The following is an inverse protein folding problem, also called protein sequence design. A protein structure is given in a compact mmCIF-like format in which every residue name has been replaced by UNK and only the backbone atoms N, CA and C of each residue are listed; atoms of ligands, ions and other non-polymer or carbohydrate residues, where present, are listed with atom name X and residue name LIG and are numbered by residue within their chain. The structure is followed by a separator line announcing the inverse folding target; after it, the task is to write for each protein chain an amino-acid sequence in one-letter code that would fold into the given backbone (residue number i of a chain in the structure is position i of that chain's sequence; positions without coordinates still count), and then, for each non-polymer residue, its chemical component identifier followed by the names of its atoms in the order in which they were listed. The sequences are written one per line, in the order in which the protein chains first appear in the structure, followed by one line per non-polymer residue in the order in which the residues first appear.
data_IF_358126764735
#
_entry.id   IF_358126764735
#
_cell.length_a   1.000
_cell.length_b   1.000
_cell.length_c   1.000
_cell.angle_alpha   90.00
_cell.angle_beta   90.00
_cell.angle_gamma   90.00
#
_symmetry.space_group_name_H-M   'P 1'
#
loop_
_entity.id
_entity.type
_entity.pdbx_description
1 polymer ?
#
# COMPACT_ATOMS: atom_id res chain seq x y z
N UNK A 1 31.61 13.28 3.40
CA UNK A 1 30.50 14.24 3.97
C UNK A 1 30.58 15.17 5.20
N UNK A 2 29.81 13.80 6.09
CA UNK A 2 29.61 14.41 7.52
C UNK A 2 30.40 15.42 8.14
N UNK A 3 32.03 15.13 8.11
CA UNK A 3 33.27 16.04 8.39
C UNK A 3 32.94 17.17 7.77
N UNK A 4 32.78 17.37 6.77
CA UNK A 4 32.18 18.96 5.86
C UNK A 4 31.00 19.55 6.48
N UNK A 5 30.11 18.84 7.41
CA UNK A 5 28.61 19.48 7.79
C UNK A 5 29.00 20.82 8.52
N UNK A 6 28.03 21.43 8.25
CA UNK A 6 27.13 22.62 9.05
C UNK A 6 26.51 22.10 10.47
N UNK A 7 26.31 21.20 10.56
CA UNK A 7 25.45 20.76 11.81
C UNK A 7 25.41 20.63 13.01
N UNK A 8 24.98 21.70 14.24
CA UNK A 8 25.15 21.81 15.39
C UNK A 8 25.79 20.61 16.21
N UNK A 9 25.01 18.95 15.96
CA UNK A 9 25.33 17.76 16.35
C UNK A 9 25.09 17.15 15.48
N UNK A 10 25.70 15.99 15.19
CA UNK A 10 25.90 14.48 15.37
C UNK A 10 25.52 13.06 15.66
N UNK A 11 24.56 12.40 14.74
CA UNK A 11 24.18 11.19 15.16
C UNK A 11 24.95 10.50 14.44
N UNK A 12 26.02 9.75 15.25
CA UNK A 12 27.25 8.73 14.92
C UNK A 12 26.94 7.16 15.08
N UNK A 13 27.58 6.18 14.31
CA UNK A 13 27.06 4.78 14.42
C UNK A 13 28.37 4.57 15.35
N UNK A 14 27.65 3.35 16.95
CA UNK A 14 29.30 3.63 17.82
C UNK A 14 30.22 3.11 17.48
N UNK A 15 31.40 3.53 17.67
CA UNK A 15 32.64 3.62 17.01
C UNK A 15 33.35 4.21 16.22
N UNK A 16 32.74 5.53 15.68
CA UNK A 16 33.19 5.87 14.64
C UNK A 16 34.11 7.16 15.35
N UNK A 17 35.14 7.51 14.52
CA UNK A 17 36.23 8.39 15.19
C UNK A 17 36.52 9.42 14.44
N UNK A 18 37.27 10.48 15.24
CA UNK A 18 37.45 12.25 14.29
C UNK A 18 36.36 12.87 13.78
N UNK A 19 35.70 12.79 15.04
CA UNK A 19 35.00 14.08 14.42
C UNK A 19 35.11 14.71 16.17
N UNK A 20 34.81 15.85 15.70
CA UNK A 20 35.31 17.11 16.89
C UNK A 20 34.11 18.00 17.30
N UNK A 21 32.81 18.00 16.72
CA UNK A 21 31.89 18.98 16.99
C UNK A 21 31.25 17.61 17.48
N UNK A 22 30.28 18.28 18.89
CA UNK A 22 29.31 17.43 19.68
C UNK A 22 28.83 16.38 18.88
N UNK A 23 28.54 14.68 19.30
CA UNK A 23 27.53 13.90 18.77
C UNK A 23 27.02 12.95 19.63
N UNK A 24 25.98 12.27 19.22
CA UNK A 24 25.53 11.23 19.71
C UNK A 24 25.86 9.85 19.31
N UNK A 25 26.53 8.78 19.92
CA UNK A 25 26.80 7.73 19.64
C UNK A 25 25.32 6.73 19.46
N UNK A 26 24.62 6.06 18.70
CA UNK A 26 23.62 5.36 18.23
C UNK A 26 24.00 4.07 17.36
N UNK A 27 23.28 2.93 17.51
CA UNK A 27 23.68 2.02 17.11
C UNK A 27 22.67 1.97 15.72
N UNK A 28 21.69 2.75 15.46
CA UNK A 28 21.19 2.69 13.95
C UNK A 28 20.79 4.39 14.28
N UNK A 29 21.93 4.94 13.13
CA UNK A 29 21.43 6.49 13.25
C UNK A 29 20.54 7.17 12.41
N UNK A 30 19.70 6.60 11.69
CA UNK A 30 18.23 6.82 10.83
C UNK A 30 17.62 6.47 11.46
N UNK A 31 17.29 5.24 12.30
CA UNK A 31 16.19 5.20 13.26
C UNK A 31 16.09 6.35 14.47
N UNK A 32 17.15 6.53 14.93
CA UNK A 32 17.63 7.31 15.97
C UNK A 32 16.56 8.59 15.13
N UNK A 33 17.06 9.08 14.25
CA UNK A 33 17.09 10.27 13.67
C UNK A 33 15.62 10.35 13.40
N UNK A 34 14.81 9.34 13.06
CA UNK A 34 12.90 9.22 12.76
C UNK A 34 12.57 9.36 14.65
N UNK A 35 13.22 9.14 15.42
CA UNK A 35 13.07 9.03 16.50
C UNK A 35 12.95 10.88 17.11
N UNK A 36 13.98 11.43 16.68
CA UNK A 36 14.75 13.15 17.20
C UNK A 36 13.33 13.79 16.19
N UNK A 37 12.85 13.24 15.13
CA UNK A 37 12.12 14.23 14.01
C UNK A 37 10.48 14.14 14.64
N UNK A 38 10.09 12.66 15.39
CA UNK A 38 9.16 13.23 16.20
C UNK A 38 8.87 14.24 17.83
N UNK A 39 10.35 14.41 18.51
CA UNK A 39 10.49 15.57 19.46
C UNK A 39 10.38 16.48 18.61
N UNK A 40 11.07 17.16 17.61
CA UNK A 40 11.37 18.03 17.02
C UNK A 40 10.18 18.76 16.42
N UNK A 41 9.13 17.78 16.03
CA UNK A 41 7.90 18.46 15.20
C UNK A 41 6.57 17.48 15.70
N UNK A 42 6.49 18.28 16.91
CA UNK A 42 5.40 17.99 17.52
C UNK A 42 4.18 17.80 16.56
N UNK A 43 3.26 17.32 17.09
CA UNK A 43 1.60 17.25 16.01
C UNK A 43 1.14 18.33 16.46
N UNK A 44 0.67 18.43 15.17
CA UNK A 44 -0.69 20.11 14.97
C UNK A 44 -1.48 20.07 15.71
N UNK A 45 -2.12 19.89 16.80
CA UNK A 45 -2.75 20.05 18.23
C UNK A 45 -3.99 20.83 17.32
N UNK A 46 -5.24 19.90 17.65
CA UNK A 46 -6.33 20.81 17.54
C UNK A 46 -7.60 20.45 18.50
N UNK A 47 -8.55 22.02 18.56
CA UNK A 47 -9.15 22.22 19.61
C UNK A 47 -10.08 20.51 19.73
N UNK A 48 -10.26 19.97 20.83
CA UNK A 48 -11.05 18.96 21.03
C UNK A 48 -12.38 19.05 20.90
N UNK A 49 -13.65 18.20 20.64
CA UNK A 49 -14.65 18.83 20.08
C UNK A 49 -14.87 18.58 18.82
N UNK A 50 -16.24 18.30 18.47
CA UNK A 50 -16.76 18.80 16.82
C UNK A 50 -17.62 19.88 16.74
N UNK A 51 -16.99 20.58 15.44
CA UNK A 51 -17.28 21.68 15.26
C UNK A 51 -18.70 22.18 14.63
N UNK A 52 -19.28 23.09 15.10
CA UNK A 52 -20.66 23.46 14.47
C UNK A 52 -20.85 23.59 12.99
N UNK A 53 -19.75 23.43 12.68
CA UNK A 53 -19.81 23.32 11.01
C UNK A 53 -19.30 22.37 10.31
N UNK A 54 -19.74 21.19 11.29
CA UNK A 54 -19.38 19.76 10.95
C UNK A 54 -21.00 19.11 10.54
N UNK A 55 -21.02 18.07 10.11
CA UNK A 55 -22.50 17.25 10.08
C UNK A 55 -22.36 16.15 10.74
N UNK A 56 -23.02 15.75 12.21
CA UNK A 56 -23.10 14.78 12.66
C UNK A 56 -24.66 13.91 12.40
N UNK A 57 -24.77 12.62 11.72
CA UNK A 57 -26.00 12.03 11.57
C UNK A 57 -26.66 11.59 12.74
N UNK A 58 -27.56 11.10 12.74
CA UNK A 58 -28.95 10.58 14.04
C UNK A 58 -27.74 9.35 14.12
N UNK A 59 -28.00 8.77 15.74
CA UNK A 59 -27.05 8.10 16.65
C UNK A 59 -25.64 8.00 16.54
N UNK A 60 -24.90 8.79 15.75
CA UNK A 60 -23.65 8.51 15.83
C UNK A 60 -23.19 8.27 17.22
N UNK A 61 -22.25 7.45 17.74
CA UNK A 61 -21.11 7.73 18.60
C UNK A 61 -19.92 7.95 18.90
N UNK A 62 -20.21 9.10 19.83
CA UNK A 62 -18.98 9.75 19.81
C UNK A 62 -17.81 9.03 21.27
N UNK A 63 -16.83 8.92 20.74
CA UNK A 63 -16.04 8.70 22.35
C UNK A 63 -14.92 10.09 22.85
N UNK A 64 -14.03 9.68 24.02
CA UNK A 64 -13.58 10.82 24.69
C UNK A 64 -12.38 11.65 23.98
N UNK A 65 -12.58 11.93 23.59
CA UNK A 65 -11.40 13.25 23.30
C UNK A 65 -11.10 13.59 21.42
N UNK A 66 -12.55 13.43 21.10
CA UNK A 66 -12.47 13.41 19.20
C UNK A 66 -13.24 14.58 19.19
N UNK A 67 -11.94 14.66 17.77
CA UNK A 67 -11.51 16.20 17.30
C UNK A 67 -12.51 15.90 16.09
N UNK A 68 -13.69 16.80 15.51
CA UNK A 68 -14.09 16.97 14.47
C UNK A 68 -14.03 18.21 14.10
N UNK A 69 -13.25 18.58 12.84
CA UNK A 69 -13.18 19.82 12.24
C UNK A 69 -14.15 19.81 11.23
N UNK A 70 -14.48 21.65 10.73
CA UNK A 70 -15.22 21.98 9.74
C UNK A 70 -15.42 21.31 8.75
N UNK A 71 -16.83 20.95 8.07
CA UNK A 71 -16.65 20.60 7.04
C UNK A 71 -16.79 19.19 6.87
N UNK A 72 -16.50 18.49 7.66
CA UNK A 72 -16.50 17.42 7.88
C UNK A 72 -17.85 16.48 8.22
N UNK A 73 -18.10 15.23 7.63
CA UNK A 73 -19.36 15.16 7.19
C UNK A 73 -19.50 13.12 7.56
N UNK A 74 -20.11 12.99 8.72
CA UNK A 74 -20.17 11.60 10.22
C UNK A 74 -21.41 11.29 9.66
N UNK A 75 -21.92 10.22 8.90
CA UNK A 75 -23.34 9.82 8.29
C UNK A 75 -23.98 9.10 9.58
N UNK A 76 -25.17 8.57 9.58
CA UNK A 76 -25.90 7.32 10.20
C UNK A 76 -25.26 6.94 11.31
N UNK A 77 -25.53 6.40 12.12
CA UNK A 77 -25.21 5.42 13.07
C UNK A 77 -23.26 5.12 12.84
N UNK A 78 -22.73 5.81 12.78
CA UNK A 78 -21.28 5.37 12.74
C UNK A 78 -20.70 5.88 13.88
N UNK A 79 -19.32 5.26 14.50
CA UNK A 79 -19.23 4.90 15.57
C UNK A 79 -17.54 5.51 15.34
N UNK A 80 -17.22 6.33 16.52
CA UNK A 80 -15.84 7.19 16.59
C UNK A 80 -15.35 6.77 18.09
N UNK A 81 -14.12 5.53 17.66
CA UNK A 81 -13.84 5.56 19.02
C UNK A 81 -12.70 7.07 19.72
N UNK A 82 -11.89 6.77 21.27
CA UNK A 82 -11.42 7.66 21.73
C UNK A 82 -10.50 8.60 21.12
N UNK A 83 -10.51 9.80 21.05
CA UNK A 83 -8.83 10.34 20.28
C UNK A 83 -9.61 10.51 18.71
N UNK A 84 -9.93 9.94 18.04
CA UNK A 84 -10.30 10.17 16.65
C UNK A 84 -9.92 12.04 16.42
N UNK A 85 -9.32 11.71 14.60
CA UNK A 85 -9.60 13.11 14.03
C UNK A 85 -10.16 13.11 13.08
N UNK A 86 -10.91 13.76 12.92
CA UNK A 86 -11.74 14.19 10.99
C UNK A 86 -11.46 15.17 10.85
N UNK A 87 -11.00 15.80 9.77
CA UNK A 87 -10.07 16.66 8.94
C UNK A 87 -11.48 17.33 8.25
N UNK A 88 -11.80 18.86 7.61
CA UNK A 88 -12.47 19.14 7.00
C UNK A 88 -12.94 17.87 5.62
N UNK A 89 -14.06 18.52 5.38
CA UNK A 89 -14.64 17.76 3.73
C UNK A 89 -14.20 15.70 4.27
N UNK A 90 -13.35 15.37 5.13
CA UNK A 90 -13.63 13.92 5.08
C UNK A 90 -14.64 13.45 5.62
N UNK A 91 -15.38 12.21 4.80
CA UNK A 91 -16.49 11.23 4.58
C UNK A 91 -16.43 9.82 5.76
N UNK A 92 -17.07 9.92 7.04
CA UNK A 92 -17.59 8.68 7.40
C UNK A 92 -18.66 7.99 7.21
N UNK A 93 -18.83 7.55 7.07
CA UNK A 93 -20.38 7.01 6.12
C UNK A 93 -20.93 5.51 7.17
N UNK A 94 -22.19 5.43 6.66
CA UNK A 94 -23.23 4.52 7.74
C UNK A 94 -22.71 3.67 8.24
N UNK A 95 -23.09 2.87 9.28
CA UNK A 95 -22.21 2.33 10.31
C UNK A 95 -20.95 1.78 10.62
N UNK A 96 -20.32 2.63 9.27
CA UNK A 96 -18.37 2.11 9.60
C UNK A 96 -18.30 2.75 11.02
N UNK A 97 -17.43 1.83 11.34
CA UNK A 97 -16.57 2.37 12.58
C UNK A 97 -15.01 2.63 12.48
N UNK A 98 -14.66 3.92 13.15
CA UNK A 98 -13.49 4.47 13.30
C UNK A 98 -12.99 4.39 14.54
N UNK A 99 -11.67 3.18 14.73
CA UNK A 99 -10.66 3.17 16.28
C UNK A 99 -10.22 4.21 16.83
N UNK A 100 -9.88 3.71 17.82
CA UNK A 100 -9.03 4.75 18.92
C UNK A 100 -7.93 5.18 17.81
N UNK A 101 -8.03 6.62 18.17
CA UNK A 101 -6.95 7.47 17.94
C UNK A 101 -6.23 7.22 16.39
N UNK A 102 -6.79 7.29 15.46
CA UNK A 102 -6.99 7.29 14.58
C UNK A 102 -7.12 8.51 13.40
N UNK A 103 -6.78 9.05 12.41
CA UNK A 103 -6.81 9.91 11.48
C UNK A 103 -7.15 10.11 10.36
N UNK A 104 -8.35 10.96 9.90
CA UNK A 104 -8.70 10.81 9.30
C UNK A 104 -8.83 12.33 8.41
N UNK A 105 -7.56 12.70 6.92
CA UNK A 105 -7.16 13.93 6.75
C UNK A 105 -7.93 14.38 5.69
N UNK A 106 -7.93 15.72 5.06
CA UNK A 106 -9.04 15.87 4.70
C UNK A 106 -9.50 15.64 3.12
N UNK A 107 -10.78 15.22 2.73
CA UNK A 107 -11.52 14.52 1.72
C UNK A 107 -11.01 13.13 1.77
N UNK A 108 -10.36 12.54 2.77
CA UNK A 108 -10.21 10.91 2.90
C UNK A 108 -12.25 10.23 3.37
N UNK A 109 -12.30 9.46 2.48
CA UNK A 109 -13.88 8.77 2.28
C UNK A 109 -13.81 7.50 3.05
N UNK A 110 -14.40 7.03 4.13
CA UNK A 110 -14.44 6.11 4.53
C UNK A 110 -16.32 5.74 4.33
N UNK A 111 -16.47 4.50 2.98
CA UNK A 111 -17.33 4.67 2.93
C UNK A 111 -18.70 3.46 3.88
N UNK A 112 -19.77 3.57 3.74
CA UNK A 112 -20.67 2.86 4.22
C UNK A 112 -20.06 1.50 5.24
N UNK A 113 -20.57 0.38 6.36
CA UNK A 113 -19.69 -0.46 6.82
C UNK A 113 -18.51 -0.83 6.66
N UNK A 114 -17.95 0.12 6.85
CA UNK A 114 -16.50 -0.35 6.64
C UNK A 114 -16.12 -0.02 8.02
N UNK A 115 -15.07 -0.74 8.80
CA UNK A 115 -14.37 -1.10 9.82
C UNK A 115 -12.93 -1.04 9.99
N UNK A 116 -12.47 0.38 10.36
CA UNK A 116 -11.07 1.01 10.83
C UNK A 116 -10.74 0.77 11.74
N UNK A 117 -9.29 0.30 11.84
CA UNK A 117 -8.37 -0.23 13.59
C UNK A 117 -8.13 0.95 14.26
N UNK A 118 -7.58 1.16 14.90
CA UNK A 118 -7.12 2.16 16.14
C UNK A 118 -5.77 2.62 15.11
N UNK A 119 -5.24 3.73 15.95
CA UNK A 119 -3.79 4.87 15.45
C UNK A 119 -3.85 4.38 13.73
N UNK A 120 -5.10 4.68 13.20
CA UNK A 120 -4.74 4.71 11.72
C UNK A 120 -4.62 5.32 11.81
N UNK A 121 -3.73 6.46 10.10
CA UNK A 121 -3.73 7.15 9.65
C UNK A 121 -4.18 6.90 8.17
N UNK A 122 -4.88 7.86 7.73
CA UNK A 122 -5.44 7.73 5.78
C UNK A 122 -5.37 9.32 5.44
N UNK A 123 -4.62 9.11 4.76
CA UNK A 123 -4.17 10.61 4.10
C UNK A 123 -5.62 11.29 2.91
N UNK A 124 -5.34 12.13 2.95
CA UNK A 124 -6.11 13.36 2.15
C UNK A 124 -6.87 12.18 0.45
N UNK A 125 -8.12 12.12 -0.09
CA UNK A 125 -8.83 11.72 -0.95
C UNK A 125 -8.35 10.52 -1.10
N UNK A 126 -7.73 9.48 0.30
CA UNK A 126 -8.17 7.88 0.02
C UNK A 126 -9.52 7.77 -0.30
N UNK A 127 -9.82 6.57 -0.72
CA UNK A 127 -11.11 6.25 -0.71
C UNK A 127 -11.39 5.15 -0.31
N UNK A 128 -12.40 4.60 0.48
CA UNK A 128 -12.29 2.92 1.63
C UNK A 128 -13.54 2.58 1.35
N UNK A 129 -13.56 1.43 0.53
CA UNK A 129 -15.32 0.31 0.69
C UNK A 129 -15.49 1.09 -0.64
N UNK A 130 -15.18 1.74 -1.96
CA UNK A 130 -15.63 1.92 -2.99
C UNK A 130 -16.07 0.45 -3.76
N UNK A 131 -16.81 0.46 -5.14
CA UNK A 131 -17.44 -0.98 -5.13
C UNK A 131 -16.16 -1.80 -6.16
N UNK A 132 -16.22 -2.65 -5.50
CA UNK A 132 -15.32 -3.66 -6.67
C UNK A 132 -15.53 -3.41 -8.04
N UNK A 133 -14.96 -3.33 -9.03
CA UNK A 133 -14.71 -3.95 -10.46
C UNK A 133 -15.41 -5.10 -10.93
N UNK A 134 -16.57 -5.16 -10.50
CA UNK A 134 -17.61 -6.79 -10.50
C UNK A 134 -18.52 -6.13 -11.66
N UNK A 135 -18.27 -7.06 -12.87
CA UNK A 135 -19.52 -7.12 -13.77
C UNK A 135 -19.29 -8.00 -14.81
N UNK A 136 -20.56 -8.77 -14.92
CA UNK A 136 -20.84 -10.16 -15.60
C UNK A 136 -21.65 -9.45 -16.65
N UNK A 137 -20.83 -10.48 -18.36
CA UNK A 137 -21.16 -9.58 -19.56
C UNK A 137 -22.52 -11.28 -20.23
N UNK A 138 -23.58 -10.62 -20.77
CA UNK A 138 -24.45 -11.12 -21.50
C UNK A 138 -24.61 -10.43 -22.84
N UNK A 139 -24.20 -11.39 -24.22
CA UNK A 139 -24.74 -10.78 -25.57
C UNK A 139 -23.89 -9.16 -25.50
N UNK A 140 -22.67 -9.11 -25.22
CA UNK A 140 -22.01 -8.05 -25.49
C UNK A 140 -22.18 -6.83 -24.48
N UNK A 141 -23.36 -7.05 -23.46
CA UNK A 141 -23.68 -6.05 -22.29
C UNK A 141 -23.37 -6.48 -21.00
N UNK A 142 -22.74 -5.41 -20.19
CA UNK A 142 -22.02 -5.42 -19.21
C UNK A 142 -22.69 -4.99 -17.77
N UNK A 143 -23.10 -6.04 -16.82
CA UNK A 143 -23.75 -5.37 -15.94
C UNK A 143 -23.41 -5.30 -14.71
N UNK A 144 -23.53 -4.66 -13.76
CA UNK A 144 -22.74 -4.34 -12.78
C UNK A 144 -23.20 -5.20 -11.54
N UNK A 145 -22.26 -5.80 -11.19
CA UNK A 145 -22.55 -7.03 -9.91
C UNK A 145 -22.63 -6.04 -8.39
N UNK A 146 -23.45 -6.17 -7.78
CA UNK A 146 -23.78 -5.68 -6.92
C UNK A 146 -22.52 -5.79 -5.57
N UNK A 147 -21.79 -4.76 -4.93
CA UNK A 147 -20.60 -5.03 -3.93
C UNK A 147 -21.36 -4.59 -3.15
N UNK A 148 -21.45 -6.27 -1.76
CA UNK A 148 -22.16 -6.02 -0.46
C UNK A 148 -21.31 -6.00 0.61
N UNK A 149 -20.17 -6.41 0.31
CA UNK A 149 -19.03 -6.53 1.39
C UNK A 149 -18.70 -5.39 2.06
N UNK A 150 -18.11 -5.52 3.06
CA UNK A 150 -17.50 -4.55 3.05
C UNK A 150 -16.22 -3.96 3.31
N UNK A 151 -15.20 -2.99 3.89
CA UNK A 151 -13.34 -2.88 3.81
C UNK A 151 -13.09 -3.31 5.70
N UNK A 152 -12.13 -4.07 5.89
CA UNK A 152 -11.45 -4.15 7.63
C UNK A 152 -10.36 -3.94 7.18
N UNK A 153 -9.95 -2.85 7.89
CA UNK A 153 -8.54 -2.19 7.72
C UNK A 153 -8.30 -2.12 9.58
N UNK A 154 -6.86 -3.18 9.66
CA UNK A 154 -6.59 -3.83 11.06
C UNK A 154 -5.85 -2.12 11.74
N UNK A 155 -5.66 -2.15 13.17
CA UNK A 155 -4.76 -1.50 13.56
C UNK A 155 -3.23 -1.00 13.22
N UNK A 156 -2.95 0.34 13.35
CA UNK A 156 -1.53 0.97 12.89
C UNK A 156 -1.34 1.24 11.20
N UNK A 157 -2.61 0.69 10.80
CA UNK A 157 -2.07 1.22 8.91
C UNK A 157 -2.09 2.58 8.33
N UNK A 158 -1.39 2.55 8.13
CA UNK A 158 -1.15 3.88 6.93
C UNK A 158 -1.14 3.41 5.73
N UNK A 159 -2.36 4.65 4.78
CA UNK A 159 -2.89 4.95 3.65
C UNK A 159 -2.74 5.94 3.30
N UNK A 160 -2.06 5.98 2.34
CA UNK A 160 -1.16 7.41 1.21
C UNK A 160 -2.48 7.76 0.47
N UNK A 161 -1.97 9.20 0.53
CA UNK A 161 -3.34 9.53 -0.37
C UNK A 161 -3.69 9.14 -2.22
N UNK A 162 -5.18 9.94 -2.07
CA UNK A 162 -5.20 9.17 -3.63
C UNK A 162 -5.14 7.23 -3.30
N UNK A 163 -5.66 6.56 -2.51
CA UNK A 163 -5.38 5.16 -2.46
C UNK A 163 -6.57 5.37 -2.78
N UNK A 164 -7.10 4.07 -3.51
CA UNK A 164 -8.65 3.22 -3.55
C UNK A 164 -8.39 1.96 -3.31
N UNK A 165 -9.58 1.32 -2.32
CA UNK A 165 -9.24 0.21 -1.58
C UNK A 165 -11.12 -0.52 -1.85
N UNK A 166 -11.24 -0.78 -2.71
CA UNK A 166 -12.17 -1.37 -2.91
C UNK A 166 -13.09 -2.55 -2.03
N UNK A 167 -14.19 -2.47 -1.55
CA UNK A 167 -14.96 -3.69 -1.01
C UNK A 167 -15.45 -4.99 -1.53
N UNK A 168 -15.22 -6.07 -0.34
CA UNK A 168 -15.75 -7.15 -1.36
C UNK A 168 -17.05 -7.04 -1.79
N UNK A 169 -16.89 -8.16 -2.95
CA UNK A 169 -18.45 -8.27 -3.35
C UNK A 169 -19.20 -9.29 -2.36
N UNK A 170 -18.65 -10.06 -1.73
CA UNK A 170 -19.16 -10.44 -0.39
C UNK A 170 -18.15 -10.87 0.89
N UNK A 171 -18.37 -10.58 2.06
CA UNK A 171 -17.52 -10.50 3.37
C UNK A 171 -16.73 -9.09 3.40
N UNK A 172 -15.63 -9.35 3.17
CA UNK A 172 -14.75 -8.26 3.52
C UNK A 172 -13.34 -8.33 2.85
N UNK A 173 -12.77 -6.88 2.53
CA UNK A 173 -11.60 -6.98 2.15
C UNK A 173 -10.53 -6.51 3.28
N UNK A 174 -9.65 -7.11 3.16
CA UNK A 174 -8.85 -7.37 4.57
C UNK A 174 -7.26 -6.03 4.48
N UNK A 175 -6.80 -5.41 5.13
CA UNK A 175 -5.69 -5.02 5.50
C UNK A 175 -4.99 -5.32 6.48
N UNK A 176 -4.07 -5.99 6.74
CA UNK A 176 -3.33 -6.16 8.36
C UNK A 176 -2.97 -5.48 8.87
N UNK A 177 -2.68 -5.57 10.10
CA UNK A 177 -2.42 -4.73 11.16
C UNK A 177 -0.87 -4.19 10.66
N UNK A 178 -0.42 -3.10 10.74
CA UNK A 178 1.00 -2.22 10.82
C UNK A 178 1.38 -2.30 8.96
N UNK A 179 0.32 -2.72 8.12
CA UNK A 179 0.58 -2.09 7.19
C UNK A 179 0.67 -0.99 6.61
N UNK A 180 1.61 -0.52 5.35
CA UNK A 180 2.06 0.62 4.82
C UNK A 180 1.85 0.74 3.20
N UNK A 181 0.14 1.68 3.43
CA UNK A 181 0.48 1.81 1.97
C UNK A 181 0.36 3.56 1.35
N UNK A 182 1.70 3.42 0.13
CA UNK A 182 2.08 4.36 -0.46
C UNK A 182 0.69 5.00 -1.35
N UNK A 183 1.02 6.44 -1.76
CA UNK A 183 -0.03 7.32 -2.75
C UNK A 183 -0.63 6.49 -4.04
N UNK A 184 -1.32 6.92 -4.39
CA UNK A 184 -1.91 6.35 -6.00
C UNK A 184 -2.16 4.46 -5.90
N UNK A 185 -1.78 3.75 -4.63
CA UNK A 185 -2.20 2.39 -4.69
C UNK A 185 -3.61 1.99 -4.97
N UNK A 186 -3.82 0.82 -5.74
CA UNK A 186 -4.58 0.55 -5.80
C UNK A 186 -5.00 -0.90 -5.22
N UNK A 187 -6.26 -1.39 -4.38
CA UNK A 187 -6.51 -2.65 -4.08
C UNK A 187 -7.81 -3.42 -4.39
N UNK A 188 -8.18 -4.16 -5.16
CA UNK A 188 -8.96 -4.64 -5.58
C UNK A 188 -9.88 -5.18 -4.96
N UNK A 189 -11.45 -5.88 -5.13
CA UNK A 189 -12.75 -6.28 -4.17
C UNK A 189 -11.91 -7.50 -3.59
N UNK A 190 -12.56 -8.22 -2.47
CA UNK A 190 -12.13 -10.01 -1.71
C UNK A 190 -10.50 -9.78 -1.26
N UNK A 191 -9.72 -8.93 -1.39
CA UNK A 191 -8.04 -8.89 -1.03
C UNK A 191 -7.94 -9.35 0.27
N UNK A 192 -7.06 -9.91 0.39
CA UNK A 192 -6.70 -10.07 2.13
C UNK A 192 -5.36 -9.53 2.20
N UNK A 193 -4.44 -8.51 2.71
CA UNK A 193 -3.24 -8.16 2.64
C UNK A 193 -3.02 -8.65 3.82
N UNK A 194 -2.05 -9.17 4.08
CA UNK A 194 -1.40 -9.52 5.86
C UNK A 194 -0.81 -8.56 6.55
N UNK A 195 0.07 -8.77 7.81
CA UNK A 195 0.42 -7.76 8.52
C UNK A 195 2.01 -6.69 8.05
N UNK A 196 2.04 -6.10 8.31
CA UNK A 196 3.57 -5.33 7.89
C UNK A 196 3.50 -5.52 6.41
N UNK A 197 2.91 -4.93 5.71
CA UNK A 197 3.57 -5.16 4.65
C UNK A 197 3.85 -3.88 3.92
N UNK A 198 4.70 -3.60 3.46
CA UNK A 198 5.34 -2.14 2.49
C UNK A 198 4.78 -2.24 1.21
N UNK A 199 3.80 -1.62 0.41
CA UNK A 199 2.93 -1.48 -0.70
C UNK A 199 3.54 -0.37 -0.96
N UNK A 200 4.25 0.59 -1.98
CA UNK A 200 4.98 1.40 -2.72
C UNK A 200 4.34 1.88 -4.08
N UNK A 201 4.15 3.44 -3.74
CA UNK A 201 3.34 3.95 -4.81
C UNK A 201 3.01 3.81 -6.22
N UNK A 202 2.03 3.36 -6.81
CA UNK A 202 1.50 3.01 -8.12
C UNK A 202 1.11 1.77 -7.99
N UNK A 203 1.24 0.67 -7.10
CA UNK A 203 0.92 -0.47 -7.39
C UNK A 203 -0.02 -0.73 -7.12
N UNK A 204 -0.69 -1.89 -7.74
CA UNK A 204 -1.96 -2.21 -8.27
C UNK A 204 -2.12 -3.71 -8.03
N UNK A 205 -3.14 -4.32 -7.17
CA UNK A 205 -3.51 -5.27 -6.26
C UNK A 205 -4.73 -6.07 -6.53
N UNK A 206 -5.16 -6.57 -7.88
CA UNK A 206 -6.08 -7.31 -8.49
C UNK A 206 -7.09 -7.39 -7.32
N UNK A 207 -8.41 -8.17 -7.76
CA UNK A 207 -9.63 -8.66 -6.83
C UNK A 207 -9.06 -10.44 -6.54
N UNK A 208 -9.54 -10.48 -5.38
CA UNK A 208 -9.19 -12.17 -4.29
C UNK A 208 -7.72 -12.19 -4.25
N UNK A 209 -6.82 -11.32 -4.36
CA UNK A 209 -5.70 -11.22 -4.08
C UNK A 209 -5.42 -12.03 -2.38
N UNK A 210 -4.32 -13.08 -2.60
CA UNK A 210 -4.04 -13.07 -0.80
C UNK A 210 -2.79 -12.75 -1.02
N UNK A 211 -2.01 -11.98 0.44
CA UNK A 211 -0.93 -11.95 0.62
C UNK A 211 -0.78 -12.11 1.87
N UNK A 212 0.93 -12.48 2.15
CA UNK A 212 1.22 -12.79 3.29
C UNK A 212 1.67 -11.63 4.29
N UNK A 213 2.62 -11.97 5.21
CA UNK A 213 2.68 -10.89 6.18
C UNK A 213 4.37 -10.64 5.99
N UNK A 214 4.75 -9.23 6.08
CA UNK A 214 6.14 -8.55 5.90
C UNK A 214 6.27 -8.61 4.23
N UNK A 215 5.25 -8.52 3.31
CA UNK A 215 5.86 -8.55 1.95
C UNK A 215 5.88 -6.89 1.58
N UNK A 216 6.81 -6.72 0.71
CA UNK A 216 7.39 -5.83 0.00
C UNK A 216 6.88 -5.40 -1.43
N UNK A 217 6.14 -5.00 -2.05
CA UNK A 217 5.66 -4.17 -3.05
C UNK A 217 6.83 -2.79 -3.56
N UNK A 218 7.10 -2.71 -4.36
CA UNK A 218 8.33 -2.03 -5.00
C UNK A 218 6.79 -1.22 -5.53
N UNK A 219 7.80 0.38 -6.47
CA UNK A 219 6.85 1.52 -6.77
C UNK A 219 5.99 -0.02 -8.55
N UNK A 220 5.04 0.56 -8.58
CA UNK A 220 4.41 0.22 -9.65
C UNK A 220 4.57 -1.39 -9.97
N UNK A 221 4.33 -1.90 -8.98
CA UNK A 221 4.14 -3.60 -8.97
C UNK A 221 2.73 -4.04 -9.31
N UNK A 222 2.96 -4.75 -9.86
CA UNK A 222 1.30 -5.35 -10.66
C UNK A 222 0.69 -6.66 -10.22
N UNK A 223 -0.27 -7.10 -9.92
CA UNK A 223 -0.58 -8.46 -10.07
C UNK A 223 -1.70 -8.50 -10.35
N UNK A 224 -2.42 -10.08 -11.37
CA UNK A 224 -3.21 -10.24 -11.52
C UNK A 224 -4.32 -10.86 -10.52
N UNK A 225 -5.49 -11.18 -10.86
CA UNK A 225 -6.31 -11.54 -9.16
C UNK A 225 -6.29 -12.97 -8.90
N UNK A 226 -6.76 -13.23 -7.72
CA UNK A 226 -7.25 -14.94 -7.52
C UNK A 226 -6.06 -15.81 -7.43
N UNK A 227 -5.46 -14.63 -7.24
CA UNK A 227 -3.44 -15.53 -6.70
C UNK A 227 -2.93 -15.41 -4.90
N UNK A 228 -2.13 -16.10 -4.79
CA UNK A 228 -1.53 -16.47 -3.55
C UNK A 228 -0.24 -15.98 -3.75
N UNK A 229 0.21 -14.80 -2.71
CA UNK A 229 1.70 -14.25 -2.61
C UNK A 229 1.99 -14.57 -0.95
N UNK A 230 3.14 -15.49 -1.10
CA UNK A 230 3.81 -16.09 0.00
C UNK A 230 4.08 -14.67 1.06
N UNK A 231 4.59 -15.21 2.65
CA UNK A 231 4.73 -13.83 3.14
C UNK A 231 6.12 -13.65 3.16
N UNK A 232 6.73 -12.58 3.54
CA UNK A 232 8.40 -12.22 4.02
C UNK A 232 8.83 -12.36 2.05
N UNK A 233 8.59 -11.65 1.23
CA UNK A 233 8.62 -11.80 -0.08
C UNK A 233 8.80 -10.14 -0.72
N UNK A 234 9.64 -10.02 -1.52
CA UNK A 234 9.99 -8.42 -1.71
C UNK A 234 9.48 -8.98 -3.59
N UNK A 235 9.07 -7.54 -4.11
CA UNK A 235 8.95 -7.83 -5.59
C UNK A 235 9.56 -5.83 -5.83
N UNK A 236 10.94 -6.02 -6.38
CA UNK A 236 11.27 -4.82 -6.97
C UNK A 236 10.15 -3.93 -7.87
N UNK A 237 10.43 -2.98 -7.86
CA UNK A 237 9.95 -1.84 -8.53
C UNK A 237 9.41 -2.32 -10.40
N UNK A 238 8.16 -2.23 -10.34
CA UNK A 238 7.69 -2.30 -12.12
C UNK A 238 7.38 -4.02 -12.28
N UNK A 239 7.60 -4.89 -11.28
CA UNK A 239 7.50 -6.35 -11.10
C UNK A 239 5.58 -6.58 -11.57
N UNK A 240 5.52 -7.60 -12.48
CA UNK A 240 4.62 -7.97 -12.74
C UNK A 240 4.10 -9.43 -11.85
N UNK A 241 3.11 -9.68 -11.36
CA UNK A 241 3.03 -11.43 -10.62
C UNK A 241 1.45 -11.81 -11.44
N UNK A 242 2.04 -12.57 -12.14
CA UNK A 242 1.10 -13.32 -12.96
C UNK A 242 0.64 -14.85 -12.51
N UNK A 243 1.27 -15.32 -11.27
CA UNK A 243 0.54 -16.48 -10.60
C UNK A 243 1.01 -16.20 -9.42
N UNK A 244 0.71 -17.63 -8.53
CA UNK A 244 1.11 -17.44 -7.47
C UNK A 244 2.48 -18.03 -6.87
N UNK A 245 2.83 -17.35 -6.02
CA UNK A 245 4.51 -16.69 -5.75
C UNK A 245 4.82 -17.68 -4.12
N UNK A 246 5.81 -18.28 -4.11
CA UNK A 246 6.25 -19.03 -2.88
C UNK A 246 6.92 -17.92 -2.08
N UNK A 247 6.86 -18.30 -0.60
CA UNK A 247 6.97 -17.44 0.69
C UNK A 247 8.82 -16.88 0.41
N UNK A 248 8.92 -16.09 0.67
CA UNK A 248 10.67 -15.74 1.34
C UNK A 248 11.43 -15.35 -0.27
N UNK A 249 10.45 -15.17 -1.38
CA UNK A 249 11.74 -14.23 -2.43
C UNK A 249 11.84 -13.04 -2.78
N UNK A 250 13.07 -13.00 -3.36
CA UNK A 250 13.09 -11.46 -4.25
C UNK A 250 13.19 -11.91 -5.80
N UNK A 251 12.07 -11.40 -6.05
CA UNK A 251 11.89 -11.14 -7.25
C UNK A 251 12.03 -9.70 -8.22
N UNK A 252 12.75 -9.63 -9.15
CA UNK A 252 12.72 -8.09 -9.90
C UNK A 252 12.34 -8.33 -11.58
N UNK A 253 12.30 -7.48 -12.24
CA UNK A 253 12.84 -7.36 -13.67
C UNK A 253 12.73 -5.89 -13.90
N UNK A 254 13.21 -5.18 -15.07
CA UNK A 254 13.26 -3.77 -15.26
C UNK A 254 14.98 -3.68 -14.77
N UNK A 255 16.19 -2.93 -15.37
CA UNK A 255 16.21 -1.46 -15.14
C UNK A 255 16.61 -0.56 -16.42
N UNK A 256 16.27 0.66 -16.53
CA UNK A 256 16.88 1.33 -17.71
C UNK A 256 18.62 0.93 -18.22
N UNK A 257 17.98 1.38 -19.42
CA UNK A 257 19.62 1.19 -20.24
C UNK A 257 19.75 1.67 -21.20
N UNK A 258 20.44 2.30 -21.69
CA UNK A 258 21.03 3.28 -23.10
C UNK A 258 20.43 2.53 -24.22
N UNK A 259 19.60 3.70 -24.32
CA UNK A 259 18.53 3.37 -25.65
C UNK A 259 18.82 2.46 -26.74
N UNK A 260 19.88 2.93 -27.60
CA UNK A 260 20.10 1.72 -28.54
C UNK A 260 20.84 0.38 -28.27
N UNK A 261 21.16 0.33 -26.72
CA UNK A 261 21.05 -1.44 -26.48
C UNK A 261 20.31 -1.93 -25.84
N UNK A 262 18.70 -1.08 -25.49
CA UNK A 262 17.62 -1.37 -25.14
C UNK A 262 16.73 -2.14 -26.55
N UNK A 263 16.73 -1.20 -27.40
CA UNK A 263 16.62 -1.51 -28.86
C UNK A 263 16.84 -2.39 -29.21
N UNK A 264 18.42 -2.92 -29.46
CA UNK A 264 18.62 -4.32 -29.41
C UNK A 264 18.60 -5.27 -28.95
N UNK A 265 18.29 -5.68 -27.71
CA UNK A 265 17.79 -6.49 -26.97
C UNK A 265 16.16 -7.01 -27.35
N UNK A 266 15.34 -5.80 -27.81
CA UNK A 266 14.20 -6.00 -27.81
C UNK A 266 13.81 -6.75 -29.63
N UNK A 267 14.63 -6.18 -30.71
CA UNK A 267 14.86 -7.03 -31.89
C UNK A 267 15.11 -7.75 -31.86
N UNK A 268 16.12 -8.84 -30.73
CA UNK A 268 16.70 -10.13 -30.57
C UNK A 268 15.57 -10.60 -30.07
N UNK A 269 14.93 -10.16 -28.41
CA UNK A 269 13.39 -11.18 -28.01
C UNK A 269 12.98 -11.02 -29.26
N UNK A 270 12.43 -10.13 -30.25
CA UNK A 270 11.18 -10.55 -31.16
C UNK A 270 11.65 -11.70 -32.06
N UNK A 271 13.24 -12.23 -32.35
CA UNK A 271 13.68 -13.23 -33.19
C UNK A 271 13.47 -14.46 -31.94
N UNK A 272 13.36 -14.38 -30.56
CA UNK A 272 13.49 -15.63 -29.83
C UNK A 272 12.79 -16.84 -30.07
N UNK A 273 11.65 -16.89 -30.80
CA UNK A 273 10.75 -17.68 -31.21
C UNK A 273 11.98 -18.90 -32.34
N UNK A 274 12.12 -17.79 -33.72
CA UNK A 274 13.27 -18.40 -34.79
C UNK A 274 14.09 -19.18 -33.93
N UNK A 275 15.32 -18.51 -33.27
CA UNK A 275 16.01 -18.28 -32.91
C UNK A 275 16.07 -20.03 -31.78
N UNK A 276 14.92 -20.46 -30.97
CA UNK A 276 14.93 -21.35 -30.05
C UNK A 276 14.76 -22.79 -31.39
N UNK A 277 13.98 -22.35 -32.40
CA UNK A 277 13.75 -23.44 -33.37
C UNK A 277 14.67 -24.10 -33.97
N UNK A 278 15.75 -22.45 -34.31
CA UNK A 278 17.50 -22.98 -35.18
C UNK A 278 18.56 -23.82 -34.12
N UNK A 279 18.12 -23.09 -32.58
CA UNK A 279 18.61 -24.32 -31.88
C UNK A 279 18.51 -26.00 -31.56
N UNK A 280 17.55 -25.84 -32.01
CA UNK A 280 17.14 -27.39 -31.98
C UNK A 280 17.16 -27.54 -32.64
N UNK A 281 17.18 -27.47 -34.35
CA UNK A 281 17.67 -28.03 -35.67
C UNK A 281 19.07 -28.56 -35.25
N UNK A 282 19.78 -27.58 -34.55
CA UNK A 282 21.15 -27.92 -34.83
C UNK A 282 21.53 -28.52 -33.73
N UNK A 283 20.73 -28.81 -32.84
CA UNK A 283 20.98 -29.59 -31.56
C UNK A 283 20.76 -31.63 -32.49
N UNK A 284 19.65 -31.46 -33.37
CA UNK A 284 19.43 -32.51 -33.95
C UNK A 284 20.50 -32.92 -35.10
N UNK A 285 21.11 -31.97 -35.84
CA UNK A 285 22.24 -32.35 -36.41
C UNK A 285 23.62 -32.55 -35.97
N UNK A 286 23.53 -32.30 -34.78
CA UNK A 286 24.68 -32.37 -33.93
C UNK A 286 24.90 -34.16 -33.41
N UNK A 287 23.58 -34.21 -32.70
CA UNK A 287 23.31 -35.91 -32.64
C UNK A 287 23.67 -36.94 -33.55
N UNK A 288 22.95 -36.60 -35.21
CA UNK A 288 23.11 -37.43 -35.93
C UNK A 288 24.90 -37.75 -36.54
N UNK A 289 25.51 -36.48 -35.95
CA UNK A 289 26.89 -36.62 -36.72
C UNK A 289 27.54 -37.27 -35.66
N UNK A 290 27.65 -37.55 -34.60
CA UNK A 290 27.82 -38.07 -33.09
C UNK A 290 27.63 -39.29 -33.33
N UNK A 291 26.66 -39.65 -33.53
CA UNK A 291 26.24 -41.14 -33.62
C UNK A 291 26.34 -42.09 -35.28
N UNK A 292 27.56 -41.46 -35.47
CA UNK A 292 28.24 -41.58 -37.25
C UNK A 292 29.31 -42.40 -36.68
N UNK A 293 29.94 -42.03 -35.48
CA UNK A 293 31.26 -42.46 -35.37
C UNK A 293 31.32 -43.58 -33.87
#
# INVERSE_FOLDING_TARGET
AARAASAAALLLPTGTEGFTCPHIFVDDPKAAFARLLTIFTPAIEHAVGVSDEAYIGADVRIGTGVTVLPFAYVDDHAVLGDGVTIYPHAYVGQYSVIGDHTVLYPNAVVREHCRIGARCTIHSCAVIGADGFGFTTEAGVHTKVPQVGGVVVEDDVEIGAHVGIDRATLGATVIGKGTKIDNLVHIGHNCRIGENCLIVAQTGISGSTKVGHNVTFGGQVGTVGHISIGANSVYAARSGIIGDMPEGVFCAGFPVQPHTEWLRVQAAMRRLPEMVKKVKALEKTIEELRGKS
#
